data_IF_985386534874
#
_entry.id   IF_985386534874
#
_cell.length_a   1.000
_cell.length_b   1.000
_cell.length_c   1.000
_cell.angle_alpha   90.00
_cell.angle_beta   90.00
_cell.angle_gamma   90.00
#
_symmetry.space_group_name_H-M   'P 1'
#
loop_
_entity.id
_entity.type
_entity.pdbx_description
1 polymer ?
#
# COMPACT_ATOMS: atom_id res chain seq x y z
N UNK A 1 10.13 9.71 30.75
CA UNK A 1 9.51 8.28 29.65
C UNK A 1 8.31 9.03 28.92
N UNK A 2 7.52 9.64 29.11
CA UNK A 2 6.46 9.92 28.18
C UNK A 2 6.91 11.04 27.29
N UNK A 3 7.73 11.86 27.09
CA UNK A 3 8.45 12.43 26.27
C UNK A 3 8.62 11.94 25.35
N UNK A 4 9.85 10.52 25.80
CA UNK A 4 10.22 9.90 24.51
C UNK A 4 9.56 8.97 23.71
N UNK A 5 8.18 8.42 24.70
CA UNK A 5 7.24 7.98 23.93
C UNK A 5 6.43 8.98 23.01
N UNK A 6 5.87 9.78 23.37
CA UNK A 6 5.61 10.83 22.62
C UNK A 6 6.09 11.14 21.50
N UNK A 7 8.13 11.53 21.66
CA UNK A 7 9.10 11.88 20.09
C UNK A 7 8.80 10.56 19.20
N UNK A 8 9.02 9.84 19.47
CA UNK A 8 9.16 8.16 19.28
C UNK A 8 7.58 7.91 18.39
N UNK A 9 6.49 8.19 18.43
CA UNK A 9 5.24 8.22 18.25
C UNK A 9 5.47 9.29 17.14
N UNK A 10 5.79 10.73 17.69
CA UNK A 10 5.20 11.59 16.65
C UNK A 10 6.29 11.20 14.94
N UNK A 11 7.44 10.84 15.45
CA UNK A 11 8.13 10.62 14.38
C UNK A 11 7.85 9.54 13.54
N UNK A 12 7.18 8.43 13.74
CA UNK A 12 7.10 7.25 13.12
C UNK A 12 5.52 7.64 12.54
N UNK A 13 4.71 8.43 13.57
CA UNK A 13 3.51 9.07 12.36
C UNK A 13 3.44 10.50 11.35
N UNK A 14 4.41 11.18 11.64
CA UNK A 14 5.15 11.67 10.21
C UNK A 14 5.47 11.20 9.09
N UNK A 15 6.79 10.15 9.81
CA UNK A 15 7.10 9.27 8.71
C UNK A 15 5.77 8.98 7.83
N UNK A 16 4.80 8.02 8.18
CA UNK A 16 3.69 7.53 7.88
C UNK A 16 3.08 7.95 6.86
N UNK A 17 2.63 9.21 7.57
CA UNK A 17 1.68 10.69 6.71
C UNK A 17 3.01 11.22 5.54
N UNK A 18 3.88 11.40 5.53
CA UNK A 18 4.82 12.00 4.53
C UNK A 18 5.03 10.86 3.22
N UNK A 19 5.48 9.13 3.53
CA UNK A 19 5.17 8.66 3.09
C UNK A 19 3.95 8.00 2.06
N UNK A 20 2.86 7.84 3.21
CA UNK A 20 1.91 7.80 2.81
C UNK A 20 1.04 8.95 1.65
N UNK A 21 1.97 9.88 1.67
CA UNK A 21 1.47 10.99 0.80
C UNK A 21 2.29 11.21 -0.77
N UNK A 22 3.44 10.55 -0.46
CA UNK A 22 4.30 10.23 -1.68
C UNK A 22 3.87 9.05 -2.51
N UNK A 23 3.94 7.80 -1.68
CA UNK A 23 3.24 6.68 -2.54
C UNK A 23 2.03 7.07 -3.30
N UNK A 24 0.73 7.72 -2.60
CA UNK A 24 -0.50 8.12 -3.26
C UNK A 24 -0.15 9.34 -4.33
N UNK A 25 1.37 10.25 -4.63
CA UNK A 25 1.11 11.23 -5.64
C UNK A 25 1.63 10.24 -6.30
N UNK A 26 2.43 9.31 -6.48
CA UNK A 26 3.20 8.13 -7.20
C UNK A 26 1.69 7.45 -8.38
N UNK A 27 1.37 6.99 -7.01
CA UNK A 27 0.08 5.66 -8.05
C UNK A 27 -0.82 6.69 -8.45
N UNK A 28 -1.27 8.14 -8.35
CA UNK A 28 -2.40 9.23 -9.17
C UNK A 28 -1.21 9.66 -10.28
N UNK A 29 -0.20 9.83 -9.89
CA UNK A 29 0.49 9.95 -11.26
C UNK A 29 0.23 9.41 -12.43
N UNK A 30 0.95 8.08 -12.15
CA UNK A 30 0.74 6.95 -12.98
C UNK A 30 -0.90 6.23 -13.25
N UNK A 31 -1.70 6.82 -12.53
CA UNK A 31 -3.04 5.95 -13.14
C UNK A 31 -3.68 7.19 -13.78
N UNK A 32 -3.36 8.85 -13.10
CA UNK A 32 -3.83 9.80 -13.75
C UNK A 32 -3.45 10.55 -14.74
N UNK A 33 -1.96 10.08 -14.71
CA UNK A 33 -0.80 11.08 -15.46
C UNK A 33 -0.75 10.38 -16.81
N UNK A 34 -0.36 8.89 -16.90
CA UNK A 34 0.29 8.00 -17.61
C UNK A 34 -1.10 7.26 -18.00
N UNK A 35 -2.45 7.26 -17.83
CA UNK A 35 -3.49 6.89 -17.62
C UNK A 35 -3.36 5.32 -17.52
N UNK A 36 -2.71 4.68 -16.79
CA UNK A 36 -2.09 3.30 -16.46
C UNK A 36 -3.39 2.52 -15.65
N UNK A 37 -3.97 1.52 -16.29
CA UNK A 37 -4.89 1.04 -15.64
C UNK A 37 -4.74 -0.67 -15.34
N UNK A 38 -4.26 -0.89 -13.90
CA UNK A 38 -4.27 -2.09 -13.78
C UNK A 38 -4.79 -3.44 -14.53
N UNK A 39 -5.80 -3.07 -14.69
CA UNK A 39 -6.54 -4.31 -15.55
C UNK A 39 -6.73 -4.22 -17.27
N UNK A 40 -5.96 -3.29 -17.37
CA UNK A 40 -5.57 -3.61 -19.31
C UNK A 40 -3.93 -3.88 -19.49
N UNK A 41 -3.18 -3.22 -18.43
CA UNK A 41 -2.14 -3.13 -18.52
C UNK A 41 -0.99 -3.72 -17.85
N UNK A 42 -1.46 -4.42 -16.67
CA UNK A 42 -0.74 -5.46 -15.88
C UNK A 42 -1.35 -6.81 -15.64
N UNK A 43 -2.58 -6.94 -16.42
CA UNK A 43 -3.18 -7.92 -16.53
C UNK A 43 -2.23 -8.73 -17.51
N UNK A 44 -1.88 -8.34 -18.18
CA UNK A 44 -0.79 -9.30 -19.58
C UNK A 44 0.85 -9.77 -19.15
N UNK A 45 0.39 -9.19 -18.19
CA UNK A 45 2.25 -9.32 -17.78
C UNK A 45 2.07 -10.11 -15.97
N UNK A 46 1.78 -9.11 -15.40
CA UNK A 46 1.85 -9.60 -13.69
C UNK A 46 0.55 -10.61 -13.62
N UNK A 47 -0.18 -10.05 -14.21
CA UNK A 47 -1.81 -11.22 -14.15
C UNK A 47 -0.91 -12.11 -14.45
N UNK A 48 -0.36 -12.54 -15.88
CA UNK A 48 -0.33 -13.95 -15.94
C UNK A 48 1.07 -14.38 -14.73
N UNK A 49 1.95 -14.01 -14.41
CA UNK A 49 2.99 -14.43 -13.45
C UNK A 49 2.34 -15.15 -11.89
N UNK A 50 1.08 -13.60 -11.84
CA UNK A 50 0.39 -14.30 -10.50
C UNK A 50 -1.01 -15.10 -10.91
N UNK A 51 -0.87 -15.49 -11.98
CA UNK A 51 -1.87 -16.60 -11.67
C UNK A 51 -3.60 -15.84 -12.05
N UNK A 52 -3.66 -15.07 -12.23
CA UNK A 52 -5.00 -13.95 -12.77
C UNK A 52 -4.90 -13.27 -11.42
N UNK A 53 -3.95 -13.18 -10.21
CA UNK A 53 -4.26 -12.34 -8.64
C UNK A 53 -3.56 -10.80 -8.96
N UNK A 54 -4.33 -10.22 -8.92
CA UNK A 54 -4.30 -8.78 -8.74
C UNK A 54 -3.11 -8.12 -7.48
N UNK A 55 -2.07 -7.89 -7.59
CA UNK A 55 -1.41 -7.15 -6.17
C UNK A 55 -1.67 -6.07 -6.35
N UNK A 56 -2.61 -5.58 -4.95
CA UNK A 56 -2.42 -4.42 -4.27
C UNK A 56 -1.54 -3.69 -3.72
N UNK A 57 -0.98 -2.73 -3.47
CA UNK A 57 0.14 -2.86 -2.68
C UNK A 57 -0.32 -2.43 -1.13
N UNK A 58 -1.65 -2.75 -1.06
CA UNK A 58 -1.91 -2.81 0.37
C UNK A 58 -1.97 -4.05 0.89
N UNK A 59 -2.10 -4.88 0.25
CA UNK A 59 -1.64 -6.29 0.36
C UNK A 59 -0.31 -6.68 1.25
N UNK A 60 0.88 -6.00 0.24
CA UNK A 60 2.29 -5.99 1.06
C UNK A 60 2.23 -5.20 2.02
N UNK A 61 1.73 -3.72 2.21
CA UNK A 61 1.57 -3.33 3.52
C UNK A 61 0.62 -4.24 4.70
N UNK A 62 -0.09 -5.13 4.38
CA UNK A 62 -0.58 -6.38 5.50
C UNK A 62 0.52 -7.25 5.69
N UNK A 63 1.02 -7.27 4.99
CA UNK A 63 2.03 -8.56 5.38
C UNK A 63 3.16 -8.06 5.97
N UNK A 64 4.04 -6.84 5.67
CA UNK A 64 4.65 -6.09 6.68
C UNK A 64 4.66 -5.57 7.78
N UNK A 65 3.43 -5.51 8.30
CA UNK A 65 2.51 -4.96 9.61
C UNK A 65 2.07 -6.63 10.37
N UNK A 66 1.80 -7.38 9.49
CA UNK A 66 1.95 -8.91 10.03
C UNK A 66 2.91 -9.78 10.54
N UNK A 67 3.95 -9.18 10.25
CA UNK A 67 5.58 -9.84 9.94
C UNK A 67 5.84 -9.15 11.87
N UNK A 68 5.60 -7.87 12.12
CA UNK A 68 5.58 -7.43 13.67
C UNK A 68 4.96 -7.84 14.31
N UNK A 69 3.73 -9.18 14.63
CA UNK A 69 3.51 -10.21 15.15
C UNK A 69 4.34 -10.79 16.18
N UNK A 70 5.44 -11.03 15.22
CA UNK A 70 6.31 -12.18 15.40
C UNK A 70 7.49 -11.38 16.25
N UNK A 71 7.68 -12.10 17.55
CA UNK A 71 9.01 -11.36 18.46
C UNK A 71 10.39 -10.36 17.60
N UNK A 72 10.50 -11.84 16.98
CA UNK A 72 11.79 -12.15 16.27
C UNK A 72 12.13 -10.37 15.35
N UNK A 73 10.95 -9.94 14.75
CA UNK A 73 10.64 -8.85 13.30
C UNK A 73 10.58 -7.56 14.37
N UNK A 74 9.46 -7.91 15.57
CA UNK A 74 9.40 -6.52 16.56
C UNK A 74 10.61 -6.26 17.18
N UNK A 75 11.36 -6.89 17.63
CA UNK A 75 12.76 -6.59 18.31
C UNK A 75 13.69 -6.45 17.27
N UNK A 76 13.71 -6.35 15.87
CA UNK A 76 14.86 -6.22 14.91
C UNK A 76 14.81 -4.75 15.22
N UNK A 77 15.98 -4.12 14.80
CA UNK A 77 16.26 -2.72 14.20
C UNK A 77 15.44 -1.74 13.37
N UNK A 78 14.88 -2.87 12.40
CA UNK A 78 14.06 -2.75 11.62
C UNK A 78 12.58 -2.12 11.42
N UNK A 79 12.40 -2.50 12.64
CA UNK A 79 10.60 -2.77 13.29
C UNK A 79 10.10 -1.30 13.18
N UNK A 80 10.86 -0.31 13.02
CA UNK A 80 10.02 0.85 12.93
C UNK A 80 9.76 1.04 11.13
N UNK A 81 11.01 0.68 10.31
CA UNK A 81 10.63 1.03 9.03
C UNK A 81 9.64 -0.14 8.42
N UNK A 82 9.62 -1.33 9.11
CA UNK A 82 8.69 -2.37 8.55
C UNK A 82 6.90 -1.41 9.19
N UNK A 83 7.45 -1.19 10.12
CA UNK A 83 5.86 0.04 10.80
C UNK A 83 5.56 0.73 9.74
N UNK A 84 6.55 1.88 9.77
CA UNK A 84 6.41 3.04 8.52
C UNK A 84 5.87 2.93 7.30
N UNK A 85 6.52 1.56 6.47
CA UNK A 85 6.48 1.25 5.25
C UNK A 85 4.98 0.19 5.24
N UNK A 86 4.86 -0.06 6.19
CA UNK A 86 3.55 -1.76 6.12
C UNK A 86 2.39 -0.40 5.98
N UNK A 87 2.32 0.56 7.08
CA UNK A 87 1.48 1.31 7.19
C UNK A 87 0.93 2.01 6.17
N UNK A 88 1.74 2.71 5.78
CA UNK A 88 1.92 4.10 4.21
C UNK A 88 1.27 3.14 3.08
N UNK A 89 1.98 1.93 3.08
CA UNK A 89 1.68 1.29 1.68
C UNK A 89 0.02 1.00 1.87
N UNK A 90 -0.38 0.23 3.10
CA UNK A 90 -1.73 -0.01 3.28
C UNK A 90 -3.06 1.01 3.44
N UNK A 91 -2.02 2.45 3.78
CA UNK A 91 -2.98 3.56 4.52
C UNK A 91 -3.43 4.10 2.60
N UNK A 92 -2.19 4.25 2.33
CA UNK A 92 -2.34 4.63 0.43
C UNK A 92 -3.54 3.89 -0.24
N UNK A 93 -3.08 2.61 0.21
CA UNK A 93 -4.17 2.04 -0.60
C UNK A 93 -5.78 2.11 -0.95
N UNK A 94 -6.10 2.25 1.16
CA UNK A 94 -7.42 2.25 1.20
C UNK A 94 -7.74 3.69 0.25
N UNK A 95 -6.70 4.59 1.02
CA UNK A 95 -6.97 6.42 0.06
C UNK A 95 -7.08 6.41 -1.61
N UNK A 96 -5.95 5.07 -2.21
CA UNK A 96 -6.69 5.46 -3.44
C UNK A 96 -7.52 4.62 -4.25
N UNK A 97 -7.88 3.74 -3.48
CA UNK A 97 -9.19 3.18 -4.02
C UNK A 97 -10.47 3.67 -3.96
N UNK A 98 -10.40 4.66 -2.90
CA UNK A 98 -11.58 5.68 -2.18
C UNK A 98 -11.68 6.90 -3.25
N UNK A 99 -10.38 6.96 -3.48
CA UNK A 99 -10.64 8.31 -4.45
C UNK A 99 -10.48 7.75 -5.87
N UNK A 100 -10.10 7.09 -6.35
CA UNK A 100 -11.03 6.19 -7.52
C UNK A 100 -12.34 5.95 -7.59
N UNK A 101 -13.09 5.15 -6.45
CA UNK A 101 -14.33 5.07 -6.46
C UNK A 101 -14.93 6.66 -6.69
N UNK A 102 -14.93 7.56 -5.97
CA UNK A 102 -15.46 8.63 -6.02
C UNK A 102 -15.16 9.52 -7.12
N UNK A 103 -13.72 9.51 -8.03
CA UNK A 103 -13.67 9.74 -9.52
C UNK A 103 -14.12 9.56 -10.53
N UNK A 104 -14.17 7.65 -10.62
CA UNK A 104 -14.35 7.06 -11.38
C UNK A 104 -15.66 5.88 -11.49
N UNK A 105 -16.16 6.06 -10.06
CA UNK A 105 -17.46 5.52 -9.65
C UNK A 105 -17.16 3.70 -9.76
N UNK A 106 -15.78 3.17 -9.80
CA UNK A 106 -15.35 2.27 -9.35
C UNK A 106 -14.31 1.91 -8.70
N UNK A 107 -14.18 1.39 -7.55
CA UNK A 107 -12.72 1.49 -6.84
C UNK A 107 -11.70 -0.19 -7.53
N UNK A 108 -12.21 -0.57 -8.56
CA UNK A 108 -11.49 -1.77 -9.08
C UNK A 108 -10.69 -2.59 -7.51
N UNK A 109 -11.53 -2.90 -6.45
CA UNK A 109 -10.76 -3.93 -5.51
C UNK A 109 -11.00 -5.53 -5.78
N UNK A 110 -11.11 -5.60 -7.09
CA UNK A 110 -10.99 -7.06 -7.61
C UNK A 110 -9.87 -7.68 -7.32
N UNK A 111 -10.03 -9.15 -6.85
CA UNK A 111 -8.79 -9.85 -6.41
C UNK A 111 -8.11 -10.28 -7.53
N UNK A 112 -9.00 -10.41 -8.52
CA UNK A 112 -8.73 -11.22 -9.62
C UNK A 112 -8.96 -10.53 -10.88
N UNK A 113 -8.11 -10.58 -11.96
CA UNK A 113 -8.27 -9.63 -13.10
C UNK A 113 -8.97 -10.23 -13.52
N UNK A 114 -10.58 -9.20 -14.22
CA UNK A 114 -11.47 -9.65 -14.78
C UNK A 114 -11.21 -10.47 -16.28
N UNK A 115 -11.72 -11.49 -16.74
CA UNK A 115 -11.92 -12.40 -17.69
C UNK A 115 -10.08 -13.39 -17.91
N UNK A 116 -9.67 -13.81 -16.39
CA UNK A 116 -8.19 -14.70 -16.23
C UNK A 116 -8.62 -16.01 -16.09
N UNK A 117 -10.17 -16.17 -16.42
CA UNK A 117 -10.46 -17.69 -17.00
C UNK A 117 -11.20 -17.98 -17.86
#
# INVERSE_FOLDING_TARGET
>A
MLEFVYRFCHHRVRATILLTFLIEAVTLFFRFGLGLKSTEHTASTVGRLTMGIRFHHGYAGLILLALLIFRRFKQSQSADAIFVVGMSLFVSDVIHHSLLYLITGSADLDLVYPGSF
#
